data_IF_328377844381
#
_entry.id   IF_328377844381
#
_cell.length_a   1.000
_cell.length_b   1.000
_cell.length_c   1.000
_cell.angle_alpha   90.00
_cell.angle_beta   90.00
_cell.angle_gamma   90.00
#
_symmetry.space_group_name_H-M   'P 1'
#
loop_
_entity.id
_entity.type
_entity.pdbx_description
1 polymer ?
#
# COMPACT_ATOMS: atom_id res chain seq x y z
N UNK A 1 22.89 0.42 -12.88
CA UNK A 1 22.27 -0.45 -11.96
C UNK A 1 21.17 -0.30 -12.35
N UNK A 2 20.45 -0.05 -13.35
CA UNK A 2 19.29 -0.18 -13.54
C UNK A 2 17.92 -1.28 -13.46
N UNK A 3 18.42 -1.26 -12.09
CA UNK A 3 16.98 -2.08 -11.59
C UNK A 3 15.67 -1.88 -11.34
N UNK A 4 14.61 -2.48 -11.81
CA UNK A 4 13.93 -2.17 -12.05
C UNK A 4 12.90 -1.98 -10.80
N UNK A 5 12.12 -0.79 -10.68
CA UNK A 5 11.15 -0.46 -9.38
C UNK A 5 10.39 -1.20 -9.05
N UNK A 6 10.28 -2.53 -9.31
CA UNK A 6 9.49 -3.07 -8.66
C UNK A 6 9.18 -2.99 -7.36
N UNK A 7 7.84 -2.60 -6.84
CA UNK A 7 7.36 -2.68 -5.73
C UNK A 7 6.11 -3.66 -5.42
N UNK A 8 6.20 -4.52 -4.93
CA UNK A 8 5.35 -5.46 -4.60
C UNK A 8 4.25 -5.11 -3.52
N UNK A 9 3.35 -6.01 -3.38
CA UNK A 9 2.25 -5.74 -3.02
C UNK A 9 2.33 -5.49 -1.17
N UNK A 10 3.64 -5.68 -0.50
CA UNK A 10 3.91 -6.05 1.04
C UNK A 10 4.39 -4.05 0.89
N UNK A 11 5.40 -3.70 0.27
CA UNK A 11 5.63 -2.81 0.28
C UNK A 11 4.59 -1.55 -0.10
N UNK A 12 3.56 -1.74 -0.93
CA UNK A 12 2.20 -1.02 -1.02
C UNK A 12 1.85 -0.88 0.36
N UNK A 13 1.28 -2.15 1.12
CA UNK A 13 0.11 -2.29 1.93
C UNK A 13 0.96 -1.45 2.78
N UNK A 14 2.41 -1.66 2.97
CA UNK A 14 3.03 -0.89 4.54
C UNK A 14 3.35 0.56 4.36
N UNK A 15 3.46 1.08 2.87
CA UNK A 15 3.25 2.64 2.93
C UNK A 15 1.66 3.17 3.24
N UNK A 16 0.49 2.22 2.78
CA UNK A 16 -0.54 2.62 2.52
C UNK A 16 -0.92 2.59 4.54
N UNK A 17 -0.38 1.47 4.97
CA UNK A 17 -0.83 1.27 6.47
C UNK A 17 0.06 2.50 7.30
N UNK A 18 0.93 3.19 6.79
CA UNK A 18 1.50 4.26 7.55
C UNK A 18 0.93 5.88 6.98
N UNK A 19 0.58 5.51 6.14
CA UNK A 19 -0.17 7.11 5.55
C UNK A 19 -1.38 7.02 6.23
N UNK A 20 -2.03 6.03 6.14
CA UNK A 20 -3.31 6.20 6.67
C UNK A 20 -3.54 5.98 8.54
N UNK A 21 -2.32 5.96 8.98
CA UNK A 21 -2.33 5.45 10.53
C UNK A 21 -1.67 7.41 10.41
N UNK A 22 -1.11 8.14 10.13
CA UNK A 22 -0.16 9.46 9.98
C UNK A 22 -1.86 10.35 9.79
N UNK A 23 -2.71 10.24 8.65
CA UNK A 23 -3.56 10.93 8.08
C UNK A 23 -4.85 10.67 8.75
N UNK A 24 -5.17 9.32 8.50
CA UNK A 24 -6.47 8.98 9.03
C UNK A 24 -7.65 9.40 7.91
N UNK A 25 -8.49 9.43 7.81
CA UNK A 25 -9.62 9.41 6.60
C UNK A 25 -8.79 10.12 5.31
N UNK A 26 -8.53 11.52 6.29
CA UNK A 26 -7.59 12.37 5.15
C UNK A 26 -6.78 11.74 3.87
N UNK A 27 -6.10 11.15 3.96
CA UNK A 27 -5.45 9.89 3.09
C UNK A 27 -5.51 9.49 1.96
N UNK A 28 -4.71 9.90 0.87
CA UNK A 28 -5.38 9.27 -0.45
C UNK A 28 -4.66 8.69 -0.78
N UNK A 29 -4.98 7.65 -2.33
CA UNK A 29 -4.19 7.20 -2.77
C UNK A 29 -2.60 7.76 -3.29
N UNK A 30 -2.62 9.13 -3.71
CA UNK A 30 -1.97 9.77 -4.27
C UNK A 30 -1.33 10.03 -2.54
N UNK A 31 -1.21 9.94 -1.36
CA UNK A 31 0.01 9.85 -0.48
C UNK A 31 0.54 8.40 -0.48
N UNK A 32 -0.17 7.65 -0.80
CA UNK A 32 0.46 6.39 -0.63
C UNK A 32 1.26 6.33 -1.54
N UNK A 33 0.99 6.87 -2.89
CA UNK A 33 2.23 6.63 -4.04
C UNK A 33 3.27 7.36 -3.99
N UNK A 34 2.85 8.09 -3.40
CA UNK A 34 4.33 9.15 -2.97
C UNK A 34 5.16 8.66 -2.03
N UNK A 35 4.34 7.87 -0.72
CA UNK A 35 5.20 7.15 0.35
C UNK A 35 5.82 5.90 -0.55
N UNK A 36 5.60 5.24 -1.12
CA UNK A 36 5.91 3.94 -1.70
C UNK A 36 6.78 4.14 -3.14
N UNK A 37 6.76 5.54 -3.33
CA UNK A 37 7.81 5.95 -4.51
C UNK A 37 7.21 5.18 -6.04
N UNK A 38 6.28 5.26 -5.83
CA UNK A 38 5.51 4.86 -7.55
C UNK A 38 3.99 5.89 -7.67
N UNK A 39 4.07 5.75 -9.17
CA UNK A 39 2.74 5.97 -9.41
C UNK A 39 1.16 5.90 -8.58
N UNK A 40 0.40 7.05 -8.90
CA UNK A 40 -0.95 6.64 -8.73
C UNK A 40 -1.68 5.11 -9.47
N UNK A 41 -0.96 5.32 -10.89
CA UNK A 41 -1.61 3.91 -11.76
C UNK A 41 -1.25 2.53 -11.15
N UNK A 42 0.08 2.91 -10.54
CA UNK A 42 0.68 1.64 -10.36
C UNK A 42 -0.06 0.65 -9.02
N UNK A 43 -0.81 1.77 -8.35
CA UNK A 43 -1.53 1.39 -6.90
C UNK A 43 -3.06 0.87 -7.32
N UNK A 44 -3.35 1.67 -8.50
CA UNK A 44 -4.80 1.54 -8.95
C UNK A 44 -4.70 0.05 -9.50
N UNK A 45 -3.72 -0.83 -10.30
CA UNK A 45 -3.25 -1.92 -10.89
C UNK A 45 -3.52 -2.67 -9.80
N UNK A 46 -3.43 -2.96 -8.62
CA UNK A 46 -3.58 -3.77 -7.82
C UNK A 46 -4.73 -3.87 -6.54
N UNK A 47 -5.13 -2.36 -6.42
CA UNK A 47 -6.57 -2.05 -5.54
C UNK A 47 -7.36 -1.51 -6.40
N UNK A 48 -8.62 -1.64 -6.11
CA UNK A 48 -9.54 -1.13 -7.18
C UNK A 48 -9.75 0.47 -6.85
N UNK A 49 -9.78 0.36 -5.34
CA UNK A 49 -9.90 1.92 -4.67
C UNK A 49 -9.55 2.13 -3.31
N UNK A 50 -9.57 3.02 -2.95
CA UNK A 50 -8.89 3.57 -1.76
C UNK A 50 -9.39 2.48 -0.50
N UNK A 51 -10.73 2.70 -0.79
CA UNK A 51 -11.00 1.82 0.30
C UNK A 51 -10.57 -0.10 0.28
N UNK A 52 -10.47 -0.07 -0.80
CA UNK A 52 -9.86 -1.59 -0.92
C UNK A 52 -8.27 -1.72 -1.03
N UNK A 53 -7.84 -0.64 -1.04
CA UNK A 53 -6.33 -0.50 -0.47
C UNK A 53 -6.16 -0.23 0.91
N UNK A 54 -7.25 0.28 1.49
CA UNK A 54 -7.22 0.69 3.32
C UNK A 54 -7.28 -0.41 3.81
N UNK A 55 -8.47 -1.39 3.53
CA UNK A 55 -8.84 -2.42 4.07
C UNK A 55 -7.73 -3.47 4.23
N UNK A 56 -6.72 -3.56 2.45
CA UNK A 56 -5.61 -3.92 2.70
C UNK A 56 -4.59 -3.82 3.80
N UNK A 57 -4.55 -2.78 3.80
CA UNK A 57 -3.48 -2.07 5.12
C UNK A 57 -3.91 -2.30 6.26
N UNK A 58 -5.42 -2.12 6.47
CA UNK A 58 -5.36 -2.34 7.69
C UNK A 58 -5.57 -3.64 8.84
N UNK A 59 -5.91 -4.21 7.43
CA UNK A 59 -6.04 -6.09 8.12
C UNK A 59 -4.48 -6.43 8.69
N UNK A 60 -4.81 -7.34 9.52
CA UNK A 60 -3.19 -8.39 10.16
C UNK A 60 -3.22 -9.18 8.90
N UNK A 61 -1.70 -9.38 8.64
CA UNK A 61 -1.25 -10.59 7.83
C UNK A 61 -2.12 -11.49 8.10
N UNK A 62 -2.21 -12.49 7.20
CA UNK A 62 -2.81 -14.07 7.51
C UNK A 62 -2.08 -14.83 8.56
N UNK A 63 -2.93 -15.47 9.13
CA UNK A 63 -1.80 -16.08 10.44
C UNK A 63 -0.79 -17.28 9.86
N UNK A 64 -1.10 -17.76 8.49
CA UNK A 64 -0.37 -18.82 7.88
C UNK A 64 0.68 -17.92 7.30
N UNK A 65 0.78 -16.84 7.33
CA UNK A 65 2.00 -15.97 7.07
C UNK A 65 3.23 -16.09 8.77
N UNK A 66 1.76 -15.67 9.53
CA UNK A 66 3.09 -15.35 10.24
C UNK A 66 3.55 -16.64 11.38
N UNK A 67 2.27 -18.29 10.86
CA UNK A 67 3.07 -18.82 11.86
C UNK A 67 4.39 -19.79 10.72
N UNK A 68 4.61 -19.60 9.99
CA UNK A 68 5.85 -19.65 9.35
C UNK A 68 7.10 -18.96 9.70
#
# INVERSE_FOLDING_TARGET
MGRPQRVDDRTLIAAARRVFLERGPAATTRDVARAAGVSQAVIYQRFRSKDELFLAAMLPAPPELSAL
#
